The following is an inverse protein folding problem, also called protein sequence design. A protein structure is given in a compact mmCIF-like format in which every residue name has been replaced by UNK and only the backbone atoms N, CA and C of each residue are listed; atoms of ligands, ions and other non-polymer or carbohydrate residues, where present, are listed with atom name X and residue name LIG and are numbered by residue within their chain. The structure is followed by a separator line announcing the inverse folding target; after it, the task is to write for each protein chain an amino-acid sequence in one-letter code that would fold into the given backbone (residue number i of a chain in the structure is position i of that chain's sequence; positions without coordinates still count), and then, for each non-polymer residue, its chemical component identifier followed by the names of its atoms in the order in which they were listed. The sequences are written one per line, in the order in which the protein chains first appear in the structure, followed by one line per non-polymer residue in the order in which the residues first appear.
data_IF_857106964538
#
_entry.id   IF_857106964538
#
_cell.length_a   1.000
_cell.length_b   1.000
_cell.length_c   1.000
_cell.angle_alpha   90.00
_cell.angle_beta   90.00
_cell.angle_gamma   90.00
#
_symmetry.space_group_name_H-M   'P 1'
#
loop_
_entity.id
_entity.type
_entity.pdbx_description
1 polymer ?
#
# COMPACT_ATOMS: atom_id res chain seq x y z
N UNK A 1 -17.25 21.04 -2.30
CA UNK A 1 -17.19 19.84 -3.03
C UNK A 1 -17.92 18.65 -1.69
N UNK A 2 -19.08 18.32 -2.07
CA UNK A 2 -19.97 17.33 -1.07
C UNK A 2 -19.34 15.67 -1.92
N UNK A 3 -18.57 15.21 -1.37
CA UNK A 3 -18.16 13.61 -1.80
C UNK A 3 -19.53 12.99 -1.58
N UNK A 4 -20.05 12.75 -2.83
CA UNK A 4 -21.03 12.02 -2.78
C UNK A 4 -20.66 10.21 -2.46
N UNK A 5 -21.59 9.86 -1.65
CA UNK A 5 -21.10 8.52 -1.66
C UNK A 5 -21.87 7.82 -2.36
N UNK A 6 -21.63 6.49 -2.82
CA UNK A 6 -22.40 5.64 -3.57
C UNK A 6 -23.68 5.65 -2.97
N UNK A 7 -24.01 5.50 -4.78
CA UNK A 7 -25.95 5.11 -3.88
C UNK A 7 -26.55 3.48 -3.68
N UNK A 8 -27.35 3.47 -3.23
CA UNK A 8 -27.85 1.90 -3.52
C UNK A 8 -27.86 1.11 -4.22
N UNK A 9 -28.45 2.18 -5.95
CA UNK A 9 -28.54 1.45 -7.39
C UNK A 9 -26.95 1.32 -7.56
N UNK A 10 -26.17 1.75 -7.39
CA UNK A 10 -25.43 2.06 -8.11
C UNK A 10 -23.95 0.33 -7.11
N UNK A 11 -24.52 0.58 -6.06
CA UNK A 11 -23.98 -0.89 -5.53
C UNK A 11 -24.35 -1.93 -6.02
N UNK A 12 -25.72 -2.01 -5.94
CA UNK A 12 -26.70 -3.11 -6.84
C UNK A 12 -26.07 -3.51 -8.29
N UNK A 13 -25.71 -2.51 -8.87
CA UNK A 13 -25.35 -2.70 -10.37
C UNK A 13 -23.59 -3.29 -10.01
N UNK A 14 -22.52 -2.70 -9.56
CA UNK A 14 -21.59 -3.56 -8.29
C UNK A 14 -21.71 -4.90 -8.62
N UNK A 15 -22.69 -5.25 -7.68
CA UNK A 15 -22.70 -6.55 -7.23
C UNK A 15 -23.62 -7.51 -8.56
N UNK A 16 -24.25 -7.03 -9.27
CA UNK A 16 -24.43 -7.34 -11.03
C UNK A 16 -23.48 -8.35 -11.77
N UNK A 17 -22.56 -7.31 -11.31
CA UNK A 17 -21.22 -8.20 -12.34
C UNK A 17 -20.75 -9.19 -11.34
N UNK A 18 -20.59 -9.37 -10.13
CA UNK A 18 -20.03 -10.60 -9.49
C UNK A 18 -20.96 -11.74 -9.57
N UNK A 19 -22.66 -11.59 -9.88
CA UNK A 19 -23.60 -12.60 -10.26
C UNK A 19 -24.11 -13.07 -11.36
N UNK A 20 -24.05 -13.99 -11.28
CA UNK A 20 -24.55 -14.62 -12.44
C UNK A 20 -26.45 -14.16 -12.39
N UNK A 21 -26.78 -14.51 -11.64
CA UNK A 21 -28.28 -14.59 -11.32
C UNK A 21 -28.72 -12.83 -11.30
N UNK A 22 -29.17 -12.41 -12.10
CA UNK A 22 -30.16 -10.83 -12.13
C UNK A 22 -30.16 -10.82 -10.04
N UNK A 23 -29.59 -9.71 -9.80
CA UNK A 23 -29.96 -9.02 -8.44
C UNK A 23 -31.13 -7.94 -8.08
N UNK A 24 -32.26 -8.62 -7.03
CA UNK A 24 -32.87 -7.22 -6.64
C UNK A 24 -32.65 -6.30 -5.89
N UNK A 25 -33.20 -5.17 -6.64
CA UNK A 25 -32.95 -3.72 -6.55
C UNK A 25 -32.71 -3.55 -4.76
N UNK A 26 -31.90 -2.92 -4.25
CA UNK A 26 -31.81 -3.37 -2.70
C UNK A 26 -32.55 -1.83 -2.33
N UNK A 27 -33.17 -1.56 -1.11
CA UNK A 27 -34.37 -0.98 -0.62
C UNK A 27 -33.22 -0.05 0.29
N UNK A 28 -32.01 0.15 0.28
CA UNK A 28 -31.04 0.94 1.44
C UNK A 28 -29.35 0.63 0.73
N UNK A 29 -28.47 1.49 0.73
CA UNK A 29 -27.21 1.44 0.40
C UNK A 29 -26.42 0.43 1.70
N UNK A 30 -27.11 0.19 2.66
CA UNK A 30 -26.60 -0.71 3.78
C UNK A 30 -27.00 -2.18 3.23
N UNK A 31 -27.79 -2.57 2.92
CA UNK A 31 -28.61 -3.65 2.06
C UNK A 31 -27.64 -4.21 0.88
N UNK A 32 -27.29 -3.05 -0.02
CA UNK A 32 -26.70 -3.23 -1.25
C UNK A 32 -25.21 -3.36 -0.39
N UNK A 33 -25.15 -2.75 -0.07
CA UNK A 33 -23.54 -3.10 0.22
C UNK A 33 -22.97 -4.45 1.15
N UNK A 34 -24.06 -4.93 1.86
CA UNK A 34 -23.92 -6.17 3.13
C UNK A 34 -23.74 -7.16 1.78
N UNK A 35 -24.73 -7.23 0.68
CA UNK A 35 -25.37 -8.17 -0.14
C UNK A 35 -23.67 -8.29 -0.79
N UNK A 36 -22.99 -6.73 -1.92
CA UNK A 36 -21.73 -6.79 -2.37
C UNK A 36 -20.89 -7.81 -1.77
N UNK A 37 -20.79 -7.16 -0.86
CA UNK A 37 -19.44 -7.78 0.37
C UNK A 37 -19.17 -9.02 0.23
N UNK A 38 -20.41 -9.75 0.34
CA UNK A 38 -20.80 -11.45 0.32
C UNK A 38 -20.76 -11.47 -0.95
N UNK A 39 -21.19 -11.45 -1.84
CA UNK A 39 -20.48 -11.77 -3.58
C UNK A 39 -18.98 -11.43 -3.61
N UNK A 40 -18.45 -10.41 -2.86
CA UNK A 40 -16.69 -10.22 -3.31
C UNK A 40 -15.91 -11.20 -2.72
N UNK A 41 -16.57 -11.59 -1.00
CA UNK A 41 -16.01 -12.72 -0.37
C UNK A 41 -16.47 -13.93 -0.95
N UNK A 42 -17.22 -14.36 -1.63
CA UNK A 42 -17.38 -15.59 -2.26
C UNK A 42 -16.45 -15.70 -3.42
N UNK A 43 -16.19 -14.67 -4.36
CA UNK A 43 -14.91 -14.22 -5.05
C UNK A 43 -13.76 -14.53 -5.33
N UNK A 44 -13.26 -13.90 -3.76
CA UNK A 44 -11.85 -13.49 -3.44
C UNK A 44 -11.14 -13.49 -2.72
N UNK A 45 -12.40 -14.36 -1.14
CA UNK A 45 -12.33 -14.66 0.33
C UNK A 45 -12.94 -13.54 1.04
N UNK A 46 -12.89 -13.58 2.23
CA UNK A 46 -13.20 -12.75 3.40
C UNK A 46 -12.15 -12.05 3.83
N UNK A 47 -11.20 -11.88 3.62
CA UNK A 47 -10.00 -11.26 4.28
C UNK A 47 -9.85 -10.05 2.99
N UNK A 48 -9.49 -10.45 1.88
CA UNK A 48 -9.46 -9.73 0.48
C UNK A 48 -10.37 -8.51 0.45
N UNK A 49 -11.69 -9.28 0.50
CA UNK A 49 -13.06 -8.66 0.20
C UNK A 49 -13.41 -7.48 1.01
N UNK A 50 -12.43 -7.88 2.49
CA UNK A 50 -13.15 -6.51 3.28
C UNK A 50 -12.13 -5.09 3.12
N UNK A 51 -10.56 -5.10 2.44
CA UNK A 51 -9.94 -4.54 1.98
C UNK A 51 -10.35 -3.98 0.41
N UNK A 52 -11.10 -4.84 -0.78
CA UNK A 52 -11.39 -4.20 -1.44
C UNK A 52 -12.90 -3.90 -1.33
N UNK A 53 -13.99 -4.44 -0.68
CA UNK A 53 -14.90 -3.28 -0.54
C UNK A 53 -14.52 -2.30 -0.05
N UNK A 54 -13.56 -2.25 1.05
CA UNK A 54 -13.79 -0.81 1.33
C UNK A 54 -12.78 0.26 0.71
N UNK A 55 -11.92 -0.31 -0.39
CA UNK A 55 -11.13 0.71 -1.13
C UNK A 55 -12.44 0.90 -2.83
N UNK A 56 -13.44 -0.02 -3.00
CA UNK A 56 -14.66 0.83 -3.69
C UNK A 56 -15.62 1.48 -3.13
N UNK A 57 -16.06 1.05 -2.16
CA UNK A 57 -16.96 2.10 -1.28
C UNK A 57 -16.51 3.30 -0.88
N UNK A 58 -15.09 3.44 -1.14
CA UNK A 58 -14.38 5.36 -0.55
C UNK A 58 -13.97 5.66 -1.95
N UNK A 59 -14.50 5.17 -3.14
CA UNK A 59 -14.34 6.10 -4.38
C UNK A 59 -15.53 7.27 -4.44
N UNK A 60 -15.47 8.20 -5.30
CA UNK A 60 -16.16 9.43 -5.66
C UNK A 60 -17.36 9.47 -6.45
N UNK A 61 -17.46 8.10 -7.22
CA UNK A 61 -17.86 7.83 -8.50
C UNK A 61 -17.60 6.15 -8.68
N UNK A 62 -19.39 6.48 -9.63
CA UNK A 62 -19.58 4.32 -9.37
C UNK A 62 -18.41 4.15 -10.90
N UNK A 63 -18.28 4.84 -11.73
CA UNK A 63 -16.95 4.52 -12.34
C UNK A 63 -15.77 4.06 -11.96
N UNK A 64 -15.33 4.75 -11.12
CA UNK A 64 -14.17 4.67 -10.48
C UNK A 64 -14.48 3.17 -9.32
N UNK A 65 -15.80 3.32 -9.12
CA UNK A 65 -15.76 1.34 -8.05
C UNK A 65 -15.90 0.80 -9.22
N UNK A 66 -16.09 0.72 -10.33
CA UNK A 66 -16.57 -0.24 -10.96
C UNK A 66 -14.86 -0.60 -11.52
N UNK A 67 -13.91 0.12 -12.06
CA UNK A 67 -12.64 -0.05 -12.53
C UNK A 67 -11.91 -0.62 -11.48
N UNK A 68 -12.36 -0.18 -10.13
CA UNK A 68 -11.66 -1.02 -8.99
C UNK A 68 -12.07 -2.23 -9.04
N UNK A 69 -13.20 -2.33 -8.69
CA UNK A 69 -13.94 -4.06 -8.83
C UNK A 69 -13.07 -5.34 -9.77
N UNK A 70 -13.12 -4.49 -11.29
CA UNK A 70 -12.12 -4.86 -11.87
C UNK A 70 -10.82 -5.55 -12.04
N UNK A 71 -9.95 -4.44 -11.06
CA UNK A 71 -8.89 -4.46 -10.99
C UNK A 71 -8.75 -5.33 -9.69
N UNK A 72 -9.34 -5.70 -8.68
CA UNK A 72 -9.58 -6.91 -7.96
C UNK A 72 -9.81 -8.09 -8.44
N UNK A 73 -10.98 -8.13 -9.53
CA UNK A 73 -10.80 -9.77 -9.95
C UNK A 73 -9.85 -9.84 -10.64
N UNK A 74 -9.03 -9.15 -11.03
CA UNK A 74 -8.21 -9.48 -12.20
C UNK A 74 -6.84 -9.87 -11.64
N UNK A 75 -6.48 -9.38 -10.64
CA UNK A 75 -5.53 -9.56 -9.55
C UNK A 75 -5.86 -11.31 -9.54
N UNK A 76 -7.02 -11.61 -8.88
CA UNK A 76 -7.26 -12.79 -8.46
C UNK A 76 -7.35 -13.79 -9.28
N UNK A 77 -7.17 -13.81 -10.28
CA UNK A 77 -7.52 -14.62 -11.64
C UNK A 77 -5.83 -15.07 -11.96
N UNK A 78 -5.19 -14.67 -11.26
CA UNK A 78 -3.73 -14.89 -11.20
C UNK A 78 -2.90 -15.44 -10.51
N UNK A 79 -3.25 -17.40 -10.65
CA UNK A 79 -2.45 -18.08 -10.18
C UNK A 79 -1.07 -17.27 -10.83
N UNK A 80 0.02 -17.67 -9.50
CA UNK A 80 1.29 -17.26 -9.77
C UNK A 80 2.29 -17.82 -10.80
N UNK A 81 1.87 -17.39 -11.90
CA UNK A 81 2.73 -18.18 -12.90
C UNK A 81 3.84 -17.18 -13.64
N UNK A 82 5.02 -17.40 -12.97
CA UNK A 82 5.76 -16.60 -13.05
C UNK A 82 6.24 -16.81 -14.69
N UNK A 83 6.52 -15.62 -15.03
CA UNK A 83 7.70 -15.45 -16.73
C UNK A 83 7.94 -13.63 -16.52
N UNK A 84 8.43 -13.25 -16.40
CA UNK A 84 8.98 -11.51 -17.06
C UNK A 84 8.70 -11.62 -17.85
N UNK A 85 8.40 -10.74 -18.81
CA UNK A 85 8.52 -10.21 -20.37
C UNK A 85 9.38 -9.18 -19.87
N UNK A 86 10.41 -8.50 -20.28
CA UNK A 86 10.65 -7.43 -20.26
C UNK A 86 10.68 -6.81 -21.75
N UNK A 87 10.40 -5.05 -21.57
CA UNK A 87 10.89 -4.08 -22.43
C UNK A 87 11.31 -3.19 -21.61
N UNK A 88 12.43 -2.38 -22.36
CA UNK A 88 12.99 -1.18 -22.12
C UNK A 88 12.49 0.28 -21.87
N UNK A 89 12.81 1.50 -21.29
CA UNK A 89 12.78 3.05 -21.48
C UNK A 89 11.68 3.55 -21.78
N UNK A 90 11.49 4.49 -20.54
CA UNK A 90 11.46 5.53 -20.57
C UNK A 90 10.83 5.93 -19.35
N UNK A 91 11.76 7.64 -18.95
CA UNK A 91 11.81 8.33 -17.74
C UNK A 91 10.64 8.29 -16.98
N UNK A 92 11.36 9.16 -15.59
CA UNK A 92 10.09 8.17 -14.22
C UNK A 92 9.41 9.61 -13.67
N UNK A 93 7.99 9.50 -13.79
CA UNK A 93 7.23 10.40 -13.51
C UNK A 93 5.87 9.24 -12.60
N UNK A 94 6.22 9.77 -11.44
CA UNK A 94 5.21 9.51 -10.34
C UNK A 94 3.68 8.59 -10.59
N UNK A 95 3.68 7.77 -9.73
CA UNK A 95 2.60 7.52 -8.94
C UNK A 95 1.80 6.14 -8.55
N UNK A 96 2.51 6.11 -7.41
CA UNK A 96 1.45 5.23 -6.35
C UNK A 96 0.79 3.92 -6.98
N UNK A 97 1.55 2.90 -7.12
CA UNK A 97 1.21 1.77 -6.52
C UNK A 97 2.38 0.72 -6.01
N UNK A 98 1.97 -0.23 -5.57
CA UNK A 98 2.81 -0.71 -4.80
C UNK A 98 3.38 -0.75 -3.38
N UNK A 99 2.77 -0.42 -2.28
CA UNK A 99 3.01 -0.04 -1.07
C UNK A 99 2.76 -1.64 -0.34
N UNK A 100 2.68 -2.83 -0.58
CA UNK A 100 2.66 -3.88 0.05
C UNK A 100 4.03 -4.75 -0.29
N UNK A 101 4.29 -4.52 -1.88
CA UNK A 101 5.44 -5.61 -1.94
C UNK A 101 6.57 -4.73 -1.58
N UNK A 102 6.78 -3.47 -1.57
CA UNK A 102 8.19 -2.74 -1.20
C UNK A 102 8.37 -2.65 -0.04
N UNK A 103 7.67 -3.23 0.71
CA UNK A 103 7.89 -3.87 2.44
C UNK A 103 8.65 -4.62 2.36
N UNK A 104 8.42 -5.41 2.32
CA UNK A 104 9.03 -6.84 1.85
C UNK A 104 10.68 -7.03 0.75
N UNK A 105 10.40 -6.71 0.43
CA UNK A 105 11.59 -5.97 -0.81
C UNK A 105 12.31 -5.02 0.09
N UNK A 106 12.14 -4.27 0.78
CA UNK A 106 13.14 -3.52 1.11
C UNK A 106 13.78 -4.12 2.53
N UNK A 107 13.19 -5.24 3.23
CA UNK A 107 13.49 -5.79 4.62
C UNK A 107 14.17 -6.69 3.87
N UNK A 108 14.24 -7.01 2.44
CA UNK A 108 14.88 -8.72 2.72
C UNK A 108 16.30 -7.91 1.93
N UNK A 109 15.92 -6.95 0.92
CA UNK A 109 17.48 -6.12 0.34
C UNK A 109 18.53 -5.58 2.02
N UNK A 110 17.66 -5.43 3.09
CA UNK A 110 18.11 -5.10 4.22
C UNK A 110 19.22 -6.47 4.52
N UNK A 111 18.64 -7.53 4.68
CA UNK A 111 18.62 -8.79 5.24
C UNK A 111 19.81 -9.53 4.39
N UNK A 112 20.13 -8.94 3.18
CA UNK A 112 21.17 -9.39 2.10
C UNK A 112 22.32 -8.07 2.41
N UNK A 113 22.47 -7.15 3.44
CA UNK A 113 23.35 -6.48 3.54
C UNK A 113 23.42 -5.30 3.33
N UNK A 114 22.06 -4.92 1.95
CA UNK A 114 22.25 -3.48 1.37
C UNK A 114 21.31 -2.76 2.23
N UNK A 115 21.97 -1.29 1.87
CA UNK A 115 21.12 -0.05 2.85
C UNK A 115 20.19 0.73 2.05
N UNK A 116 19.06 0.53 2.94
CA UNK A 116 17.87 0.47 2.19
C UNK A 116 17.61 1.88 2.02
N UNK A 117 16.79 2.55 1.08
CA UNK A 117 16.79 3.58 0.65
C UNK A 117 16.17 4.72 1.25
N UNK A 118 16.75 5.67 1.38
CA UNK A 118 16.44 7.16 3.01
C UNK A 118 14.83 7.68 2.17
N UNK A 119 14.02 7.73 3.53
CA UNK A 119 12.85 8.31 3.18
C UNK A 119 12.78 9.62 2.68
N UNK A 120 11.92 9.90 1.73
CA UNK A 120 11.64 11.24 1.22
C UNK A 120 10.72 12.31 2.29
N UNK A 121 11.82 13.53 2.37
CA UNK A 121 11.23 14.44 3.08
C UNK A 121 11.12 16.00 2.71
N UNK A 122 11.06 15.71 1.18
CA UNK A 122 11.24 16.42 0.46
C UNK A 122 10.32 17.92 0.09
N UNK A 123 9.22 17.47 0.89
CA UNK A 123 7.42 18.44 1.41
C UNK A 123 8.08 19.89 2.19
N UNK A 124 7.32 20.48 2.62
CA UNK A 124 8.41 21.45 3.33
C UNK A 124 7.12 21.36 5.03
N UNK A 125 6.21 20.41 4.97
CA UNK A 125 5.74 19.68 6.25
C UNK A 125 6.69 19.40 6.88
N UNK A 126 8.00 18.96 6.29
CA UNK A 126 8.78 18.08 7.02
C UNK A 126 10.14 18.30 7.21
N UNK A 127 10.43 19.50 7.07
CA UNK A 127 11.58 20.49 7.08
C UNK A 127 12.46 20.59 8.24
N UNK A 128 12.10 20.35 9.23
CA UNK A 128 12.88 20.17 10.74
C UNK A 128 12.90 18.35 10.79
N UNK A 129 12.70 17.35 9.74
CA UNK A 129 12.70 16.10 9.79
C UNK A 129 14.62 16.23 9.14
N UNK A 130 14.50 16.86 7.97
CA UNK A 130 15.92 16.57 6.87
C UNK A 130 17.19 16.61 7.95
N UNK A 131 17.42 17.36 8.66
CA UNK A 131 18.67 17.22 9.53
C UNK A 131 18.92 16.16 10.12
N UNK A 132 17.69 15.38 10.78
CA UNK A 132 17.54 14.11 11.72
C UNK A 132 18.09 12.97 10.56
N UNK A 133 17.34 13.02 9.83
CA UNK A 133 17.22 12.40 8.48
C UNK A 133 18.63 11.92 7.86
N UNK A 134 19.20 13.35 7.60
CA UNK A 134 20.65 13.50 7.28
C UNK A 134 21.80 12.62 8.25
N UNK A 135 21.59 12.94 9.44
CA UNK A 135 22.21 12.37 10.61
C UNK A 135 22.22 10.92 10.42
N UNK A 136 21.10 10.47 10.13
CA UNK A 136 20.81 8.88 10.28
C UNK A 136 21.62 8.46 9.37
N UNK A 137 21.27 9.15 7.91
CA UNK A 137 22.06 8.40 6.73
C UNK A 137 23.69 8.28 6.71
N UNK A 138 23.78 9.52 7.16
CA UNK A 138 25.54 9.51 7.66
C UNK A 138 25.89 8.59 8.37
N UNK A 139 25.54 8.38 9.53
CA UNK A 139 25.58 6.92 10.60
C UNK A 139 25.52 5.65 9.45
N UNK A 140 24.18 5.57 9.29
CA UNK A 140 24.14 4.32 8.58
C UNK A 140 25.44 4.35 7.20
N UNK A 141 25.55 5.26 6.31
CA UNK A 141 26.88 5.12 5.37
C UNK A 141 28.52 4.62 6.18
N UNK A 142 28.60 5.40 7.47
CA UNK A 142 29.93 5.36 8.35
C UNK A 142 29.72 3.72 9.03
N UNK A 143 28.43 2.83 8.58
CA UNK A 143 28.22 2.12 9.24
C UNK A 143 28.69 1.57 10.81
N UNK A 144 28.09 2.66 11.27
CA UNK A 144 28.28 3.12 13.01
C UNK A 144 26.67 2.42 13.55
N UNK A 145 26.40 1.43 13.98
CA UNK A 145 26.15 0.55 14.25
C UNK A 145 25.31 1.04 15.63
N UNK A 146 26.49 1.22 16.42
CA UNK A 146 26.04 1.50 18.27
C UNK A 146 25.13 3.52 18.29
N UNK A 147 26.09 4.23 17.12
CA UNK A 147 25.23 5.74 16.88
C UNK A 147 23.85 5.34 16.36
N UNK A 148 23.59 4.52 15.53
CA UNK A 148 22.32 4.43 14.84
C UNK A 148 21.12 3.55 16.05
N UNK A 149 21.58 2.76 16.73
CA UNK A 149 20.71 2.45 17.96
C UNK A 149 20.65 3.00 19.07
N UNK A 150 21.60 4.10 19.31
CA UNK A 150 21.78 5.04 20.51
C UNK A 150 20.62 6.39 20.29
N UNK A 151 20.67 6.57 18.38
CA UNK A 151 19.65 7.03 18.10
C UNK A 151 18.35 7.28 18.49
N UNK A 152 18.03 8.45 19.29
CA UNK A 152 16.35 8.57 20.21
C UNK A 152 15.36 8.90 18.96
N UNK A 153 14.31 8.26 18.43
CA UNK A 153 13.21 8.92 17.85
C UNK A 153 11.54 8.22 18.51
N UNK A 154 11.32 9.36 18.96
CA UNK A 154 9.86 9.67 19.23
C UNK A 154 8.97 9.26 18.14
N UNK A 155 8.18 7.95 18.17
CA UNK A 155 7.57 7.43 17.48
C UNK A 155 6.25 8.26 17.42
N UNK A 156 5.71 9.39 17.53
CA UNK A 156 4.77 10.05 17.65
C UNK A 156 3.64 10.62 16.38
N UNK A 157 4.55 10.73 15.85
CA UNK A 157 3.86 11.21 13.76
C UNK A 157 4.25 10.20 13.41
N UNK A 158 4.15 10.53 11.82
CA UNK A 158 4.23 9.89 10.67
C UNK A 158 5.39 9.83 10.32
N UNK A 159 6.37 11.50 10.48
CA UNK A 159 7.83 11.20 9.80
C UNK A 159 8.43 10.67 11.02
N UNK A 160 8.51 11.38 12.27
CA UNK A 160 9.27 10.08 13.07
C UNK A 160 9.45 8.66 13.19
N UNK A 161 7.97 7.90 12.44
CA UNK A 161 7.95 6.65 12.15
C UNK A 161 8.46 6.15 11.34
N UNK A 162 8.44 7.24 10.25
CA UNK A 162 8.99 6.22 8.65
C UNK A 162 10.27 6.63 9.33
N UNK A 163 11.25 7.47 9.83
CA UNK A 163 13.09 7.33 10.61
C UNK A 163 13.07 6.13 11.03
N UNK A 164 12.71 6.23 12.41
CA UNK A 164 12.46 4.92 13.27
C UNK A 164 12.79 3.69 12.35
N UNK A 165 12.03 3.71 11.79
CA UNK A 165 11.63 1.99 10.94
C UNK A 165 13.08 2.37 9.42
N UNK A 166 13.39 3.08 9.16
CA UNK A 166 14.55 3.23 8.50
C UNK A 166 16.16 3.03 8.91
N UNK A 167 16.34 3.79 10.31
CA UNK A 167 17.10 3.31 10.99
C UNK A 167 17.23 1.97 11.45
N UNK A 168 16.32 1.01 11.98
CA UNK A 168 15.77 -0.33 12.40
C UNK A 168 16.61 -0.98 10.88
N UNK A 169 16.20 -0.78 9.60
CA UNK A 169 16.39 -1.41 8.46
C UNK A 169 18.08 -1.05 8.32
N UNK A 170 18.75 -0.03 8.53
CA UNK A 170 19.79 0.25 8.64
C UNK A 170 21.10 -0.89 9.38
N UNK A 171 20.14 -1.21 10.05
CA UNK A 171 20.69 -1.79 11.71
C UNK A 171 20.79 -3.38 11.29
N UNK A 172 19.66 -3.49 10.82
CA UNK A 172 19.94 -5.23 10.15
C UNK A 172 20.56 -5.26 9.00
N UNK A 173 20.49 -4.07 8.18
CA UNK A 173 21.64 -4.26 6.62
C UNK A 173 22.96 -4.17 7.03
N UNK A 174 23.50 -3.07 8.49
CA UNK A 174 24.99 -3.00 8.57
C UNK A 174 25.00 -4.73 9.31
N UNK A 175 24.10 -5.86 10.41
CA UNK A 175 24.14 -6.90 10.90
C UNK A 175 24.82 -7.83 9.99
N UNK A 176 23.84 -7.50 8.93
CA UNK A 176 23.92 -8.74 7.70
C UNK A 176 25.27 -8.72 6.85
N UNK A 177 25.72 -7.21 7.05
CA UNK A 177 27.22 -7.31 6.28
C UNK A 177 28.28 -7.49 6.90
N UNK A 178 28.15 -7.24 8.43
CA UNK A 178 29.51 -7.94 8.85
C UNK A 178 29.67 -8.85 9.29
N UNK A 179 29.07 -10.02 8.85
CA UNK A 179 28.57 -11.64 8.87
C UNK A 179 29.38 -12.19 8.04
#
# INVERSE_FOLDING_TARGET
MKTKSLTAAQIDTLAQRLSETPIEASTSAKKAGDNFARLLAAQIGNDRAALAFTSIMTTATAEQAEARLTLVLDYSNTEPAGEPVPTEAEEPKAANVLVIGKRQAILDQARSGVLPQAPDFSKPTHARFRTKLAQIVALAEAGDIAALQAFEINPVSSSPKAMARYRDLCVIALMSSNS
#
